data_IF_746070370147
#
_entry.id   IF_746070370147
#
_cell.length_a   1.000
_cell.length_b   1.000
_cell.length_c   1.000
_cell.angle_alpha   90.00
_cell.angle_beta   90.00
_cell.angle_gamma   90.00
#
_symmetry.space_group_name_H-M   'P 1'
#
loop_
_entity.id
_entity.type
_entity.pdbx_description
1 polymer ?
#
# COMPACT_ATOMS: atom_id res chain seq x y z
N UNK A 1 17.15 -10.59 0.01
CA UNK A 1 16.71 -11.23 -0.83
C UNK A 1 14.80 -11.30 -0.55
N UNK A 2 14.03 -11.50 0.61
CA UNK A 2 12.96 -11.69 0.78
C UNK A 2 11.99 -10.22 0.06
N UNK A 3 12.86 -9.57 0.28
CA UNK A 3 12.06 -7.72 -0.30
C UNK A 3 11.76 -8.03 -1.38
N UNK A 4 12.83 -8.22 -2.09
CA UNK A 4 12.53 -8.44 -3.89
C UNK A 4 12.14 -9.56 -4.20
N UNK A 5 11.50 -10.46 -4.10
CA UNK A 5 10.32 -11.23 -4.10
C UNK A 5 8.88 -10.58 -3.76
N UNK A 6 9.04 -9.85 -2.55
CA UNK A 6 8.04 -9.03 -1.67
C UNK A 6 7.67 -7.28 -2.82
N UNK A 7 8.02 -7.25 -3.02
CA UNK A 7 8.50 -6.44 -4.60
C UNK A 7 8.01 -6.38 -5.52
N UNK A 8 8.23 -7.46 -6.36
CA UNK A 8 7.59 -8.63 -6.88
C UNK A 8 6.10 -9.08 -6.81
N UNK A 9 6.17 -9.44 -6.17
CA UNK A 9 4.38 -9.60 -5.45
C UNK A 9 3.42 -8.25 -5.65
N UNK A 10 4.18 -7.59 -4.86
CA UNK A 10 3.26 -6.43 -4.80
C UNK A 10 2.93 -5.67 -5.85
N UNK A 11 3.88 -5.70 -7.05
CA UNK A 11 4.00 -5.12 -8.48
C UNK A 11 2.97 -5.41 -8.87
N UNK A 12 3.05 -7.12 -9.26
CA UNK A 12 2.29 -7.99 -10.10
C UNK A 12 0.86 -7.86 -9.37
N UNK A 13 0.48 -7.93 -8.33
CA UNK A 13 -0.27 -8.01 -7.82
C UNK A 13 -1.46 -6.77 -7.72
N UNK A 14 -0.62 -5.15 -7.89
CA UNK A 14 -1.46 -4.00 -8.13
C UNK A 14 -1.86 -3.66 -9.25
N UNK A 15 -0.61 -4.71 -10.72
CA UNK A 15 -0.94 -4.57 -11.71
C UNK A 15 -2.62 -5.51 -12.21
N UNK A 16 -2.07 -6.47 -11.37
CA UNK A 16 -3.49 -7.02 -11.75
C UNK A 16 -4.45 -6.51 -11.27
N UNK A 17 -4.81 -5.80 -9.94
CA UNK A 17 -5.98 -5.26 -9.54
C UNK A 17 -6.11 -4.03 -10.56
N UNK A 18 -5.53 -3.21 -11.03
CA UNK A 18 -5.24 -2.28 -11.42
C UNK A 18 -6.23 -2.33 -12.67
N UNK A 19 -6.06 -3.69 -13.62
CA UNK A 19 -6.06 -3.70 -14.91
C UNK A 19 -7.68 -4.72 -14.26
N UNK A 20 -7.91 -4.94 -13.06
CA UNK A 20 -9.28 -5.90 -13.27
C UNK A 20 -10.67 -4.78 -13.17
N UNK A 21 -10.24 -4.04 -11.60
CA UNK A 21 -11.09 -2.54 -11.46
C UNK A 21 -11.12 -1.34 -12.87
N UNK A 22 -9.99 -1.64 -13.63
CA UNK A 22 -10.00 -0.49 -15.08
C UNK A 22 -9.36 1.09 -14.31
N UNK A 23 -8.93 0.69 -13.27
CA UNK A 23 -8.33 1.95 -12.57
C UNK A 23 -7.32 2.71 -13.43
N UNK A 24 -7.35 4.33 -13.61
CA UNK A 24 -7.16 4.69 -13.90
C UNK A 24 -5.46 5.05 -13.49
N UNK A 25 -4.17 5.46 -13.96
CA UNK A 25 -3.05 5.39 -13.65
C UNK A 25 -2.81 5.99 -12.41
N UNK A 26 -3.06 6.95 -12.30
CA UNK A 26 -3.18 8.06 -11.15
C UNK A 26 -3.13 7.13 -9.68
N UNK A 27 -4.47 6.12 -9.92
CA UNK A 27 -4.35 5.00 -8.40
C UNK A 27 -3.28 4.31 -7.91
N UNK A 28 -2.75 3.85 -9.69
CA UNK A 28 -1.97 2.84 -9.52
C UNK A 28 -0.90 3.05 -8.24
N UNK A 29 -0.11 4.46 -9.29
CA UNK A 29 0.77 5.60 -8.84
C UNK A 29 0.85 6.16 -7.14
N UNK A 30 -0.15 6.65 -6.65
CA UNK A 30 -0.28 7.36 -5.69
C UNK A 30 -0.84 5.56 -4.78
N UNK A 31 -1.09 4.73 -5.15
CA UNK A 31 -1.75 3.45 -4.35
C UNK A 31 -0.59 2.53 -3.92
N UNK A 32 0.44 2.41 -4.62
CA UNK A 32 1.43 1.33 -4.86
C UNK A 32 2.69 2.65 -3.76
N UNK A 33 2.27 4.19 -3.40
CA UNK A 33 3.60 4.86 -2.79
C UNK A 33 2.91 5.16 -1.23
N UNK A 34 1.71 4.93 -1.21
CA UNK A 34 0.71 4.88 0.31
C UNK A 34 1.05 3.87 0.63
N UNK A 35 1.38 2.62 0.38
CA UNK A 35 1.92 1.00 0.70
C UNK A 35 3.12 1.26 0.80
N UNK A 36 3.95 1.94 0.20
CA UNK A 36 5.26 1.34 0.74
C UNK A 36 6.15 2.17 1.20
N UNK A 37 5.94 3.71 0.63
CA UNK A 37 6.36 5.08 0.93
C UNK A 37 5.40 5.70 1.48
N UNK A 38 4.47 5.69 2.16
CA UNK A 38 3.55 6.01 3.53
C UNK A 38 3.42 7.40 3.24
N UNK A 39 2.93 8.25 3.99
CA UNK A 39 2.19 9.57 4.47
C UNK A 39 3.40 11.12 4.05
N UNK A 40 4.82 10.58 3.52
CA UNK A 40 5.24 11.39 3.17
C UNK A 40 5.65 11.50 1.79
N UNK A 41 5.35 10.10 0.81
CA UNK A 41 5.93 10.32 -0.66
C UNK A 41 4.35 9.93 -1.46
N UNK A 42 3.77 9.51 -0.63
CA UNK A 42 1.81 9.16 -1.40
C UNK A 42 1.33 10.77 -1.75
N UNK A 43 1.51 11.94 -0.63
CA UNK A 43 1.13 13.17 -1.60
C UNK A 43 2.02 13.90 -2.20
N UNK A 44 3.14 13.68 -2.14
CA UNK A 44 3.89 13.94 -3.30
C UNK A 44 3.67 13.63 -5.04
N UNK A 45 3.33 12.28 -4.84
CA UNK A 45 2.93 11.52 -5.70
C UNK A 45 2.01 12.05 -6.47
N UNK A 46 1.00 12.17 -5.65
CA UNK A 46 -0.27 12.70 -5.84
C UNK A 46 -0.65 14.04 -6.31
N UNK A 47 0.46 15.20 -6.15
CA UNK A 47 0.57 15.97 -5.99
C UNK A 47 1.08 16.65 -6.81
N UNK A 48 2.29 15.60 -7.96
CA UNK A 48 2.76 15.60 -9.12
C UNK A 48 1.07 15.77 -10.50
N UNK A 49 0.65 15.19 -9.98
CA UNK A 49 -1.01 14.62 -10.88
C UNK A 49 -2.35 16.11 -10.77
N UNK A 50 -1.70 16.30 -9.49
CA UNK A 50 -3.02 17.71 -9.46
C UNK A 50 -3.14 18.34 -8.17
N UNK A 51 -2.41 19.64 -7.73
CA UNK A 51 -2.54 19.77 -6.14
C UNK A 51 -3.64 19.64 -5.63
N UNK A 52 -4.88 19.29 -6.00
CA UNK A 52 -6.28 18.90 -5.28
C UNK A 52 -6.05 17.54 -5.14
N UNK A 53 -5.26 16.74 -5.11
CA UNK A 53 -4.89 15.05 -4.85
C UNK A 53 -4.09 14.75 -3.78
N UNK A 54 -3.41 15.87 -3.33
CA UNK A 54 -2.37 15.73 -2.49
C UNK A 54 -3.30 15.25 -1.32
N UNK A 55 -4.58 16.00 -0.52
CA UNK A 55 -5.24 15.18 0.75
C UNK A 55 -5.37 14.00 0.31
N UNK A 56 -6.31 13.17 -1.15
CA UNK A 56 -6.18 11.79 -1.38
C UNK A 56 -5.40 11.33 -1.25
N UNK A 57 -4.00 11.43 -1.93
CA UNK A 57 -2.72 10.63 -1.38
C UNK A 57 -2.35 10.89 0.54
N UNK A 58 -2.94 11.66 1.11
CA UNK A 58 -2.48 11.54 2.83
C UNK A 58 -3.59 10.83 3.27
N UNK A 59 -4.60 10.12 2.94
CA UNK A 59 -5.71 9.67 3.10
C UNK A 59 -5.99 8.09 2.89
N UNK A 60 -5.28 8.37 1.57
CA UNK A 60 -5.30 6.87 1.45
C UNK A 60 -3.92 6.34 2.21
N UNK A 61 -2.61 7.03 2.52
CA UNK A 61 -1.38 6.28 2.96
C UNK A 61 -1.58 6.20 4.71
N UNK A 62 -2.73 6.96 5.25
CA UNK A 62 -3.45 6.62 6.54
C UNK A 62 -3.48 5.17 7.18
N UNK A 63 -5.10 5.42 5.57
CA UNK A 63 -5.71 4.05 5.59
C UNK A 63 -4.75 2.60 5.51
N UNK A 64 -4.03 2.67 5.03
CA UNK A 64 -2.95 2.02 4.38
C UNK A 64 -2.02 1.37 5.71
N UNK A 65 -1.45 2.57 6.23
CA UNK A 65 -0.97 2.35 7.59
C UNK A 65 -1.83 1.65 8.83
N UNK A 66 -3.04 2.15 8.55
CA UNK A 66 -3.78 1.91 9.74
C UNK A 66 -4.30 0.21 9.65
N UNK A 67 -4.82 -0.10 8.34
CA UNK A 67 -5.12 -1.95 8.32
C UNK A 67 -3.99 -2.34 7.92
N UNK A 68 -2.60 -2.31 7.47
CA UNK A 68 -1.02 -2.60 7.52
C UNK A 68 -1.12 -3.31 9.44
N UNK A 69 -1.00 -1.76 9.98
CA UNK A 69 -0.49 -2.15 11.56
C UNK A 69 -1.51 -3.41 11.93
N UNK A 70 -3.11 -3.13 11.92
CA UNK A 70 -3.64 -4.21 12.16
C UNK A 70 -3.89 -5.12 12.18
N UNK A 71 -3.32 -5.43 10.61
CA UNK A 71 -3.14 -7.12 9.81
C UNK A 71 -1.52 -7.84 10.07
N UNK A 72 -0.80 -6.49 10.76
CA UNK A 72 0.75 -7.10 11.05
C UNK A 72 0.56 -7.42 12.49
N UNK A 73 -0.29 -6.78 13.62
CA UNK A 73 -0.66 -7.58 14.74
C UNK A 73 -1.23 -9.10 14.53
N UNK A 74 -2.50 -8.97 14.41
CA UNK A 74 -2.91 -10.44 13.51
C UNK A 74 -1.63 -11.06 13.00
N UNK A 75 -1.19 -11.00 12.10
CA UNK A 75 -0.52 -12.16 11.91
C UNK A 75 0.76 -12.59 13.01
N UNK A 76 1.52 -11.64 13.43
CA UNK A 76 2.03 -11.53 14.70
C UNK A 76 1.46 -12.66 16.00
N UNK A 77 0.12 -12.60 16.13
CA UNK A 77 -0.52 -13.19 17.14
C UNK A 77 -0.82 -14.67 16.46
N UNK A 78 -1.08 -14.62 15.02
CA UNK A 78 -1.20 -16.31 14.38
C UNK A 78 0.34 -16.58 14.45
N UNK A 79 1.31 -16.25 14.26
CA UNK A 79 2.26 -16.85 14.71
C UNK A 79 2.71 -17.53 16.13
N UNK A 80 2.78 -16.36 17.27
CA UNK A 80 2.39 -16.71 18.55
C UNK A 80 1.54 -18.17 18.77
N UNK A 81 0.40 -18.36 17.98
CA UNK A 81 -0.58 -19.24 18.32
C UNK A 81 0.39 -20.86 18.19
N UNK A 82 0.60 -20.02 17.01
CA UNK A 82 1.99 -21.39 15.86
C UNK A 82 2.89 -22.45 17.21
N UNK A 83 3.34 -22.00 17.80
CA UNK A 83 4.93 -21.51 18.82
C UNK A 83 4.27 -21.84 19.80
N UNK A 84 3.60 -21.03 20.11
CA UNK A 84 3.57 -21.26 22.16
C UNK A 84 2.31 -22.15 22.33
N UNK A 85 1.48 -22.80 21.14
CA UNK A 85 0.05 -23.40 21.60
C UNK A 85 0.98 -25.17 21.52
#
# INVERSE_FOLDING_TARGET
>A
MVGVFWMLFHIIFIFIVAKLIRAPSFFLAVGSKANIGGAASAPVVAAAFHPSLAPVGVLLAILGYAIGTAGGYLTGEMMRLIVGG
#
